data_IF_105276595535
#
_entry.id   IF_105276595535
#
_cell.length_a   1.000
_cell.length_b   1.000
_cell.length_c   1.000
_cell.angle_alpha   90.00
_cell.angle_beta   90.00
_cell.angle_gamma   90.00
#
_symmetry.space_group_name_H-M   'P 1'
#
loop_
_entity.id
_entity.type
_entity.pdbx_description
1 polymer ?
#
# COMPACT_ATOMS: atom_id res chain seq x y z
N UNK A 1 29.31 21.98 4.11
CA UNK A 1 27.93 20.86 4.18
C UNK A 1 26.81 21.09 4.13
N UNK A 2 26.29 22.18 3.29
CA UNK A 2 24.51 22.50 3.16
C UNK A 2 23.91 21.49 4.01
N UNK A 3 22.76 21.20 4.70
CA UNK A 3 21.38 20.78 5.05
C UNK A 3 21.22 20.72 3.90
N UNK A 4 20.48 19.54 3.49
CA UNK A 4 19.72 19.06 2.53
C UNK A 4 18.26 19.19 3.33
N UNK A 5 17.09 20.19 1.86
CA UNK A 5 16.30 21.01 2.58
C UNK A 5 15.37 19.62 2.20
N UNK A 6 14.43 19.49 3.30
CA UNK A 6 13.50 18.35 3.21
C UNK A 6 12.67 18.96 1.95
N UNK A 7 12.12 17.62 1.46
CA UNK A 7 11.14 17.84 0.08
C UNK A 7 9.79 18.07 0.53
N UNK A 8 9.28 19.32 0.04
CA UNK A 8 7.44 19.91 0.58
C UNK A 8 6.68 18.21 0.08
N UNK A 9 5.74 18.79 1.68
CA UNK A 9 4.94 17.40 1.31
C UNK A 9 3.50 18.59 1.08
N UNK A 10 3.09 17.77 0.21
CA UNK A 10 1.49 17.94 0.03
C UNK A 10 0.50 17.08 0.50
N UNK A 11 -0.70 17.27 0.85
CA UNK A 11 -1.67 16.52 0.87
C UNK A 11 -2.49 15.44 -0.09
N UNK A 12 -2.65 14.40 -0.02
CA UNK A 12 -3.62 13.98 -1.35
C UNK A 12 -4.75 14.14 -1.07
N UNK A 13 -5.40 14.45 -2.17
CA UNK A 13 -7.24 14.55 -1.91
C UNK A 13 -7.48 13.09 -2.83
N UNK A 14 -8.07 12.32 -1.52
CA UNK A 14 -8.29 11.03 -1.70
C UNK A 14 -9.82 10.44 -1.35
N UNK A 15 -10.43 11.38 -0.95
CA UNK A 15 -11.83 11.30 -0.91
C UNK A 15 -12.64 10.58 0.48
N UNK A 16 -13.65 10.00 0.08
CA UNK A 16 -13.67 8.39 1.19
C UNK A 16 -12.66 7.35 1.04
N UNK A 17 -11.56 7.68 0.33
CA UNK A 17 -10.64 6.30 0.64
C UNK A 17 -11.00 5.42 -0.02
N UNK A 18 -9.74 4.86 -0.18
CA UNK A 18 -9.39 3.19 -0.79
C UNK A 18 -9.24 1.98 -0.47
N UNK A 19 -9.10 0.85 -0.39
CA UNK A 19 -8.02 -0.35 -0.56
C UNK A 19 -7.34 -0.18 -1.31
N UNK A 20 -5.55 -0.29 -1.06
CA UNK A 20 -4.78 -0.79 -1.98
C UNK A 20 -5.16 -1.88 -2.83
N UNK A 21 -4.54 -1.87 -4.23
CA UNK A 21 -4.70 -3.15 -4.53
C UNK A 21 -3.81 -3.96 -4.78
N UNK A 22 -3.42 -5.08 -5.12
CA UNK A 22 -2.29 -6.22 -4.74
C UNK A 22 -1.49 -6.71 -3.80
N UNK A 23 -2.21 -6.18 -2.60
CA UNK A 23 -2.57 -6.98 -1.30
C UNK A 23 -1.28 -8.60 -1.35
N UNK A 24 -2.19 -9.38 -1.77
CA UNK A 24 -1.32 -10.60 -1.55
C UNK A 24 0.24 -10.56 -2.20
N UNK A 25 0.07 -9.84 -3.40
CA UNK A 25 1.32 -9.63 -3.88
C UNK A 25 3.11 -9.02 -3.18
N UNK A 26 2.17 -8.31 -2.31
CA UNK A 26 2.67 -7.21 -1.58
C UNK A 26 3.11 -7.89 0.08
N UNK A 27 2.66 -8.53 0.32
CA UNK A 27 2.66 -8.95 1.78
C UNK A 27 3.75 -8.84 2.56
N UNK A 28 5.07 -9.33 2.07
CA UNK A 28 6.02 -9.24 2.39
C UNK A 28 7.03 -8.11 2.68
N UNK A 29 6.31 -6.99 1.50
CA UNK A 29 6.73 -5.69 2.19
C UNK A 29 6.31 -4.99 2.70
N UNK A 30 4.63 -5.33 2.56
CA UNK A 30 3.62 -4.96 4.27
C UNK A 30 4.08 -5.34 5.45
N UNK A 31 4.74 -6.60 5.35
CA UNK A 31 4.88 -7.00 6.94
C UNK A 31 6.66 -6.67 7.37
N UNK A 32 7.08 -6.48 6.66
CA UNK A 32 8.53 -5.71 6.82
C UNK A 32 8.55 -4.43 6.71
N UNK A 33 7.33 -4.07 6.49
CA UNK A 33 6.84 -2.24 6.98
C UNK A 33 6.56 -2.09 8.49
N UNK A 34 5.86 -3.46 9.06
CA UNK A 34 4.91 -2.88 10.37
C UNK A 34 6.53 -3.28 11.42
N UNK A 35 6.17 -2.81 12.15
CA UNK A 35 6.88 -2.31 13.62
C UNK A 35 6.84 -3.09 14.65
N UNK A 36 7.13 -3.58 15.71
CA UNK A 36 6.85 -4.52 16.94
C UNK A 36 5.57 -3.64 17.82
N UNK A 37 4.55 -4.82 17.93
CA UNK A 37 3.15 -3.82 18.46
C UNK A 37 2.35 -3.75 17.19
N UNK A 38 2.41 -3.88 16.00
CA UNK A 38 1.95 -3.73 14.58
C UNK A 38 1.16 -4.73 14.19
N UNK A 39 -0.20 -4.57 13.35
CA UNK A 39 -0.56 -5.31 12.48
C UNK A 39 -1.19 -6.93 13.02
N UNK A 40 -1.58 -6.81 14.13
CA UNK A 40 -2.50 -7.51 15.12
C UNK A 40 -4.09 -6.84 14.82
N UNK A 41 -5.16 -7.22 15.78
CA UNK A 41 -5.89 -7.40 15.86
C UNK A 41 -7.12 -5.78 15.24
N UNK A 42 -6.18 -4.41 15.86
CA UNK A 42 -6.64 -3.32 15.89
C UNK A 42 -6.04 -2.90 14.57
N UNK A 43 -6.38 -2.02 13.90
CA UNK A 43 -5.53 -1.50 12.77
C UNK A 43 -4.36 -0.34 13.32
N UNK A 44 -3.56 -0.36 12.56
CA UNK A 44 -2.50 0.37 12.66
C UNK A 44 -2.07 1.66 11.70
N UNK A 45 -2.39 2.81 11.93
CA UNK A 45 -2.35 4.42 11.33
C UNK A 45 -0.60 3.72 10.42
N UNK A 46 -1.26 4.68 9.40
CA UNK A 46 0.21 4.47 8.31
C UNK A 46 0.24 5.75 7.32
N UNK A 47 1.60 6.59 7.46
CA UNK A 47 1.62 7.96 6.85
C UNK A 47 1.79 7.35 5.23
N UNK A 48 1.47 7.39 4.67
CA UNK A 48 1.45 6.60 3.33
C UNK A 48 2.26 7.86 2.14
N UNK A 49 2.42 7.49 0.85
CA UNK A 49 3.08 8.39 0.41
C UNK A 49 2.73 7.69 -1.48
N UNK A 50 2.95 8.18 -2.36
CA UNK A 50 2.71 7.98 -3.44
C UNK A 50 3.81 8.16 -4.65
N UNK A 51 3.98 7.60 -5.61
CA UNK A 51 5.23 7.71 -6.58
C UNK A 51 4.44 6.81 -8.28
N UNK A 52 4.71 7.48 -9.17
CA UNK A 52 4.12 7.25 -10.21
C UNK A 52 5.00 5.82 -10.52
N UNK A 53 4.22 5.07 -10.76
CA UNK A 53 4.94 3.27 -11.32
C UNK A 53 4.59 3.65 -12.93
N UNK A 54 5.19 2.55 -12.64
CA UNK A 54 5.11 2.19 -14.47
C UNK A 54 4.01 1.44 -15.32
N UNK A 55 3.66 1.76 -16.26
CA UNK A 55 2.48 1.59 -17.25
C UNK A 55 1.26 2.31 -16.57
N UNK A 56 1.26 3.40 -16.19
CA UNK A 56 0.47 4.81 -15.35
C UNK A 56 -0.27 4.45 -14.72
N UNK A 57 0.45 2.89 -13.53
CA UNK A 57 0.47 3.00 -12.05
C UNK A 57 0.67 3.73 -11.20
N UNK A 58 0.43 4.32 -10.12
CA UNK A 58 0.48 4.38 -9.02
C UNK A 58 0.87 3.74 -7.66
N UNK A 59 1.66 4.17 -6.76
CA UNK A 59 2.34 3.03 -6.45
C UNK A 59 2.29 3.58 -4.75
N UNK A 60 1.50 2.89 -3.93
CA UNK A 60 1.42 3.21 -2.32
C UNK A 60 2.65 3.06 -1.80
N UNK A 61 3.48 3.48 -0.85
CA UNK A 61 4.47 3.38 -0.37
C UNK A 61 3.95 3.75 1.46
N UNK A 62 4.84 2.83 2.01
CA UNK A 62 4.77 3.23 3.09
C UNK A 62 6.17 2.85 3.80
N UNK A 63 6.49 3.83 5.21
CA UNK A 63 7.83 3.29 5.16
C UNK A 63 8.96 3.22 4.29
N UNK A 64 8.87 3.50 2.79
CA UNK A 64 9.88 3.32 1.99
C UNK A 64 9.97 1.66 1.69
N UNK A 65 8.75 1.50 1.52
CA UNK A 65 8.70 0.02 1.51
C UNK A 65 6.76 0.14 0.29
N UNK A 66 7.26 -0.37 -1.35
CA UNK A 66 5.72 -0.42 -2.03
C UNK A 66 4.74 -1.48 -1.37
N UNK A 67 3.78 -1.08 -0.89
CA UNK A 67 2.65 -1.70 -0.09
C UNK A 67 1.42 -2.08 -0.98
N UNK A 68 1.45 -1.03 -2.02
CA UNK A 68 -0.04 -1.42 -3.06
C UNK A 68 -0.03 -0.52 -4.13
N UNK A 69 -0.66 -0.86 -4.67
CA UNK A 69 -1.40 -0.23 -6.04
C UNK A 69 -2.77 1.08 -5.96
N UNK A 70 -3.04 2.53 -5.82
CA UNK A 70 -3.73 2.75 -6.49
C UNK A 70 -4.82 2.06 -7.54
N UNK A 71 -6.18 1.81 -7.19
CA UNK A 71 -7.05 1.37 -7.83
C UNK A 71 -7.52 1.76 -9.06
N UNK A 72 -8.16 1.40 -10.11
CA UNK A 72 -8.46 2.04 -11.23
C UNK A 72 -8.85 3.58 -10.89
N UNK A 73 -10.18 3.12 -10.02
CA UNK A 73 -11.38 4.32 -9.45
C UNK A 73 -10.74 5.75 -9.53
N UNK A 74 -9.45 5.33 -8.39
CA UNK A 74 -8.63 6.83 -7.98
C UNK A 74 -7.19 7.16 -8.90
N UNK A 75 -6.93 6.49 -9.85
CA UNK A 75 -5.47 6.32 -10.45
C UNK A 75 -5.28 7.85 -11.13
N UNK A 76 -6.25 7.96 -12.03
CA UNK A 76 -6.12 9.20 -12.46
C UNK A 76 -6.02 10.77 -12.04
N UNK A 77 -6.97 11.02 -10.94
CA UNK A 77 -6.81 11.99 -10.26
C UNK A 77 -5.55 11.66 -9.41
N UNK A 78 -5.14 10.53 -8.92
CA UNK A 78 -3.88 10.80 -8.14
C UNK A 78 -2.57 10.53 -8.66
N UNK A 79 -2.61 10.36 -10.06
CA UNK A 79 -1.47 10.45 -11.28
C UNK A 79 -1.61 12.42 -11.63
N UNK A 80 -2.64 12.96 -11.61
CA UNK A 80 -2.64 14.47 -12.04
C UNK A 80 -2.51 14.99 -10.61
N UNK A 81 -2.45 14.76 -9.59
CA UNK A 81 -1.71 15.40 -8.03
C UNK A 81 -0.64 15.14 -8.00
N UNK A 82 -0.19 14.59 -8.69
CA UNK A 82 1.58 13.60 -8.34
C UNK A 82 2.54 14.49 -9.30
N UNK A 83 1.61 14.52 -10.85
CA UNK A 83 1.95 15.79 -11.48
C UNK A 83 2.12 17.19 -11.13
N UNK A 84 1.24 17.48 -10.63
CA UNK A 84 1.01 18.87 -10.31
C UNK A 84 1.82 19.43 -8.94
N UNK A 85 2.01 18.25 -7.89
CA UNK A 85 3.16 18.51 -7.09
C UNK A 85 4.75 18.74 -7.36
N UNK A 86 4.81 17.87 -8.43
CA UNK A 86 6.24 17.96 -9.03
C UNK A 86 7.35 17.13 -8.11
N UNK A 87 8.06 18.20 -7.53
CA UNK A 87 9.08 17.84 -6.52
C UNK A 87 9.04 17.90 -5.21
N UNK A 88 7.10 18.53 -4.52
CA UNK A 88 6.57 17.45 -3.36
C UNK A 88 6.70 16.33 -3.01
N UNK A 89 6.20 16.04 -2.29
CA UNK A 89 5.94 14.57 -1.44
C UNK A 89 4.34 14.77 -1.44
N UNK A 90 3.97 13.19 -2.28
CA UNK A 90 1.98 13.43 -2.05
C UNK A 90 1.97 12.62 -0.84
N UNK A 91 1.19 12.66 -0.18
CA UNK A 91 0.68 12.08 1.16
C UNK A 91 -0.28 11.85 1.31
N UNK A 92 -0.82 10.75 2.05
CA UNK A 92 -2.05 10.00 2.92
C UNK A 92 -2.22 10.01 4.09
N UNK A 93 -2.84 10.53 4.53
CA UNK A 93 -3.00 8.94 5.78
C UNK A 93 -3.62 7.89 5.40
N UNK A 94 -3.60 6.83 6.34
CA UNK A 94 -4.19 5.27 6.05
C UNK A 94 -3.88 4.68 7.28
N UNK A 95 -4.44 2.78 6.82
CA UNK A 95 -4.34 2.18 8.16
C UNK A 95 -3.94 0.71 7.32
N UNK A 96 -3.00 -0.02 8.09
CA UNK A 96 -2.88 -1.50 7.95
C UNK A 96 -3.85 -1.87 8.78
N UNK A 97 -4.51 -2.92 8.17
CA UNK A 97 -5.21 -3.68 8.51
C UNK A 97 -5.25 -5.40 8.31
N UNK A 98 -6.02 -6.08 9.16
CA UNK A 98 -6.17 -7.81 8.84
C UNK A 98 -7.54 -8.16 8.22
N UNK A 99 -7.09 -8.72 7.45
CA UNK A 99 -8.70 -8.92 6.14
C UNK A 99 -8.06 -10.55 6.42
N UNK A 100 -8.47 -11.39 6.93
CA UNK A 100 -8.51 -12.63 6.91
C UNK A 100 -6.75 -13.26 7.15
N UNK A 101 -6.79 -13.82 6.71
CA UNK A 101 -4.49 -13.83 6.83
C UNK A 101 -3.91 -12.72 6.07
N UNK A 102 -4.15 -11.70 5.44
CA UNK A 102 -3.70 -10.95 5.08
C UNK A 102 -3.50 -9.31 5.44
N UNK A 103 -2.53 -8.67 5.80
CA UNK A 103 -2.30 -7.28 5.80
C UNK A 103 -3.09 -6.57 4.52
N UNK A 104 -3.90 -5.78 4.89
CA UNK A 104 -4.40 -4.73 3.49
C UNK A 104 -3.77 -3.37 4.35
N UNK A 105 -3.76 -3.00 3.56
CA UNK A 105 -3.40 -0.99 3.50
C UNK A 105 -5.23 -0.11 3.18
N UNK A 106 -5.76 0.43 3.85
CA UNK A 106 -6.31 1.56 3.34
C UNK A 106 -5.53 2.97 3.52
N UNK A 107 -6.34 3.64 2.28
CA UNK A 107 -5.67 5.08 2.02
C UNK A 107 -7.14 6.03 2.23
N UNK A 108 -6.39 6.47 3.37
CA UNK A 108 -7.91 8.06 3.80
C UNK A 108 -8.60 7.39 4.85
N UNK A 109 -9.39 8.69 5.63
CA UNK A 109 -9.74 8.48 6.94
C UNK A 109 -10.18 7.46 7.27
N UNK A 110 -9.97 7.26 8.84
CA UNK A 110 -10.79 5.42 9.37
C UNK A 110 -12.16 6.09 8.84
N UNK A 111 -12.39 4.32 7.91
CA UNK A 111 -13.72 4.11 8.26
C UNK A 111 -14.93 4.05 9.06
N UNK A 112 -15.82 5.02 9.24
CA UNK A 112 -16.44 5.08 10.57
C UNK A 112 -17.24 3.20 10.74
N UNK A 113 -17.56 2.62 9.27
CA UNK A 113 -18.32 1.67 9.34
C UNK A 113 -17.40 0.22 9.29
N UNK A 114 -16.09 0.64 9.55
CA UNK A 114 -15.50 -0.84 9.71
C UNK A 114 -14.85 -0.38 7.99
N UNK A 115 -13.75 -1.51 7.90
CA UNK A 115 -13.08 -1.95 6.09
C UNK A 115 -13.90 -2.13 5.53
N UNK A 116 -13.93 -1.81 4.40
CA UNK A 116 -15.15 -2.25 3.01
C UNK A 116 -14.08 -4.07 2.72
N UNK A 117 -15.10 -4.69 2.55
CA UNK A 117 -15.00 -5.94 1.78
C UNK A 117 -14.23 -5.85 0.23
N UNK A 118 -13.32 -6.51 -0.10
CA UNK A 118 -12.52 -6.70 -1.40
C UNK A 118 -13.27 -7.65 -2.14
N UNK A 119 -13.57 -7.25 -3.43
CA UNK A 119 -14.11 -7.91 -4.60
C UNK A 119 -13.23 -9.22 -4.67
N UNK A 120 -13.76 -9.99 -5.51
CA UNK A 120 -12.97 -11.26 -6.34
C UNK A 120 -12.44 -10.32 -7.85
N UNK A 121 -11.37 -10.56 -8.09
CA UNK A 121 -10.46 -10.30 -8.82
C UNK A 121 -9.85 -8.79 -8.60
N UNK A 122 -10.36 -7.84 -7.41
CA UNK A 122 -9.48 -7.00 -6.98
C UNK A 122 -8.14 -6.77 -7.12
N UNK A 123 -7.66 -7.78 -6.44
CA UNK A 123 -5.86 -8.09 -6.83
C UNK A 123 -5.66 -8.83 -7.98
N UNK A 124 -5.00 -8.44 -8.57
CA UNK A 124 -5.01 -9.50 -9.70
C UNK A 124 -3.53 -9.82 -10.12
N UNK A 125 -2.36 -9.54 -8.93
CA UNK A 125 -1.22 -10.34 -9.12
C UNK A 125 -1.26 -11.67 -7.94
N UNK A 126 -0.73 -12.48 -8.18
CA UNK A 126 -0.65 -13.70 -7.55
C UNK A 126 0.15 -13.02 -6.29
N UNK A 127 0.31 -14.16 -4.91
CA UNK A 127 0.77 -14.23 -3.93
C UNK A 127 2.29 -14.84 -4.30
N UNK A 128 3.70 -14.27 -4.34
CA UNK A 128 4.77 -14.39 -4.86
C UNK A 128 5.17 -15.69 -4.50
N UNK A 129 5.84 -16.76 -4.81
CA UNK A 129 6.08 -17.92 -4.33
C UNK A 129 7.09 -17.69 -3.13
N UNK A 130 7.02 -18.77 -2.52
CA UNK A 130 8.47 -18.50 -1.37
C UNK A 130 9.56 -18.74 -2.12
N UNK A 131 10.43 -18.06 -2.49
CA UNK A 131 11.55 -18.40 -2.67
C UNK A 131 12.90 -18.59 -1.84
N UNK A 132 14.07 -19.23 -1.63
CA UNK A 132 15.02 -19.35 -0.92
C UNK A 132 15.94 -19.50 -1.99
N UNK A 133 17.03 -18.65 -2.03
CA UNK A 133 18.43 -18.17 -3.17
C UNK A 133 17.63 -18.44 -4.35
N UNK A 134 16.57 -18.33 -5.13
CA UNK A 134 15.79 -18.75 -6.30
C UNK A 134 15.05 -19.66 -6.54
N UNK A 135 15.19 -20.64 -5.17
CA UNK A 135 14.49 -22.09 -5.40
C UNK A 135 13.47 -22.03 -4.60
N UNK A 136 12.14 -22.24 -5.50
CA UNK A 136 10.54 -22.68 -5.07
C UNK A 136 10.52 -23.31 -4.02
N UNK A 137 10.28 -23.08 -2.51
CA UNK A 137 9.88 -23.92 -1.69
C UNK A 137 8.04 -24.65 -1.33
N UNK A 138 8.19 -25.50 -2.61
CA UNK A 138 6.66 -26.09 -2.26
C UNK A 138 6.49 -26.50 -0.77
N UNK A 139 5.33 -26.21 -0.45
CA UNK A 139 4.83 -26.68 0.94
C UNK A 139 4.35 -27.82 0.64
N UNK A 140 5.62 -29.05 1.95
CA UNK A 140 5.22 -30.39 1.33
C UNK A 140 3.42 -30.53 1.22
N UNK A 141 2.63 -31.20 0.63
CA UNK A 141 1.77 -31.49 0.57
C UNK A 141 1.79 -32.54 1.83
N UNK A 142 0.73 -32.20 2.53
CA UNK A 142 0.39 -33.34 3.60
C UNK A 142 -0.35 -34.16 2.63
N UNK A 143 0.23 -35.79 3.12
CA UNK A 143 -0.67 -36.74 2.64
C UNK A 143 -1.67 -37.10 3.23
#
# INVERSE_FOLDING_TARGET
MSPRARRPVVAAEVGDGFVATEAPALQVSIREALQPGEGGRAPSPAELRFEPGAAGRVVVLWRNRHVGFVPPTHREALAAQLATAGKATVQADGYVYRDGELHRIWVGPLPTDGFPGVPPGYDELPVPETTIFGFALRRPTEP
#
